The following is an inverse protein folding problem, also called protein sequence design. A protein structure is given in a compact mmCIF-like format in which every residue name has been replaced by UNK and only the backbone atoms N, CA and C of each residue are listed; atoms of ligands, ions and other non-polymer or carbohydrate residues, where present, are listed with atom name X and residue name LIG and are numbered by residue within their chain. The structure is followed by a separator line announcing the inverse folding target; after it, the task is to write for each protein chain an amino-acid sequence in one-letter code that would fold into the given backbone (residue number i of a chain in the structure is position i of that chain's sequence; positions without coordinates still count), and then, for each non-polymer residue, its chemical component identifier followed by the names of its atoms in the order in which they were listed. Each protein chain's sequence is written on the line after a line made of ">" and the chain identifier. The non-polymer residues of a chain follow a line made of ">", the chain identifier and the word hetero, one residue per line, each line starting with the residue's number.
data_IF_570064491970
#
_entry.id   IF_570064491970
#
_cell.length_a   1.000
_cell.length_b   1.000
_cell.length_c   1.000
_cell.angle_alpha   90.00
_cell.angle_beta   90.00
_cell.angle_gamma   90.00
#
_symmetry.space_group_name_H-M   'P 1'
#
loop_
_entity.id
_entity.type
_entity.pdbx_description
1 polymer ?
#
# COMPACT_ATOMS: atom_id res chain seq x y z
N UNK A 1 9.56 -6.29 0.09
CA UNK A 1 8.90 -5.20 -1.14
C UNK A 1 7.48 -5.70 -0.52
N UNK A 2 6.63 -3.94 -0.41
CA UNK A 2 5.50 -3.85 0.11
C UNK A 2 4.39 -3.73 -1.01
N UNK A 3 3.30 -4.46 -1.19
CA UNK A 3 2.51 -4.26 -2.82
C UNK A 3 1.07 -4.00 -1.81
N UNK A 4 0.42 -2.83 -2.66
CA UNK A 4 -0.93 -2.76 -2.30
C UNK A 4 -1.87 -4.53 -3.37
N UNK A 5 -3.12 -4.64 -2.49
CA UNK A 5 -3.43 -6.01 -3.38
C UNK A 5 -4.02 -5.91 -4.90
N UNK A 6 -4.10 -4.45 -5.26
CA UNK A 6 -4.43 -4.19 -6.55
C UNK A 6 -3.57 -5.11 -7.59
N UNK A 7 -4.50 -5.54 -8.66
CA UNK A 7 -3.46 -6.18 -9.29
C UNK A 7 -2.34 -5.39 -10.27
N UNK A 8 -2.86 -4.02 -10.47
CA UNK A 8 -1.62 -3.47 -11.30
C UNK A 8 -0.38 -3.18 -10.60
N UNK A 9 -0.71 -2.88 -8.47
CA UNK A 9 0.25 -2.65 -7.84
C UNK A 9 1.08 -3.84 -7.89
N UNK A 10 0.32 -5.45 -7.39
CA UNK A 10 0.98 -6.57 -7.76
C UNK A 10 1.82 -6.94 -9.33
N UNK A 11 1.24 -6.75 -10.34
CA UNK A 11 2.10 -6.75 -11.38
C UNK A 11 3.50 -5.75 -11.66
N UNK A 12 2.77 -4.79 -10.95
CA UNK A 12 4.38 -3.37 -10.96
C UNK A 12 5.51 -4.08 -9.77
N UNK A 13 4.70 -4.89 -9.12
CA UNK A 13 6.00 -5.76 -7.58
C UNK A 13 6.46 -6.62 -8.00
N UNK A 14 5.86 -7.78 -8.92
CA UNK A 14 6.50 -8.45 -9.63
C UNK A 14 7.94 -8.03 -10.64
N UNK A 15 7.80 -7.15 -11.36
CA UNK A 15 8.80 -6.67 -12.26
C UNK A 15 10.08 -6.36 -11.08
N UNK A 16 9.60 -5.48 -10.09
CA UNK A 16 10.40 -4.93 -8.90
C UNK A 16 11.49 -6.26 -8.54
N UNK A 17 10.60 -6.76 -7.78
CA UNK A 17 11.03 -8.42 -7.44
C UNK A 17 11.67 -9.46 -8.15
N UNK A 18 10.96 -9.10 -9.11
CA UNK A 18 12.38 -10.43 -10.04
C UNK A 18 13.78 -9.40 -10.20
N UNK A 19 14.12 -8.28 -10.46
CA UNK A 19 14.94 -7.06 -10.51
C UNK A 19 15.87 -7.37 -9.63
N UNK A 20 15.36 -7.06 -8.18
CA UNK A 20 15.96 -6.87 -6.92
C UNK A 20 16.14 -8.55 -6.01
N UNK A 21 15.57 -9.23 -6.57
CA UNK A 21 15.43 -10.33 -5.83
C UNK A 21 14.65 -10.34 -4.50
N UNK A 22 13.53 -10.13 -4.65
CA UNK A 22 12.84 -9.71 -2.81
C UNK A 22 11.80 -9.85 -2.50
N UNK A 23 11.26 -10.34 -1.87
CA UNK A 23 10.06 -11.03 -1.49
C UNK A 23 9.45 -10.00 -1.57
N UNK A 24 7.78 -10.18 -1.86
CA UNK A 24 6.46 -9.52 -2.05
C UNK A 24 5.88 -9.91 -0.97
N UNK A 25 5.28 -8.84 0.01
CA UNK A 25 4.64 -8.94 0.77
C UNK A 25 3.45 -7.75 0.96
N UNK A 26 1.92 -9.06 0.67
CA UNK A 26 0.59 -7.94 0.29
C UNK A 26 0.67 -7.15 1.58
N UNK A 27 0.14 -6.27 1.40
CA UNK A 27 -0.20 -5.07 2.29
C UNK A 27 -1.44 -4.59 2.73
N UNK A 28 -2.54 -4.58 2.85
CA UNK A 28 -3.69 -4.34 2.19
C UNK A 28 -3.72 -2.64 3.05
N UNK A 29 -3.25 -2.45 3.82
CA UNK A 29 -2.97 -0.97 4.50
C UNK A 29 -3.03 0.14 3.14
N UNK A 30 -2.36 -0.15 2.14
CA UNK A 30 -1.75 0.90 1.58
C UNK A 30 -2.39 0.58 -0.14
N UNK A 31 -3.45 0.03 0.26
CA UNK A 31 -4.67 0.29 -1.23
C UNK A 31 -5.31 1.86 -1.33
N UNK A 32 -5.55 1.99 -3.25
CA UNK A 32 -6.02 2.95 -3.34
C UNK A 32 -7.15 3.84 -2.47
N UNK A 33 -7.08 5.02 -1.85
CA UNK A 33 -8.56 5.38 -2.09
C UNK A 33 -9.84 4.84 -2.36
N UNK A 34 -10.38 4.20 -2.29
CA UNK A 34 -11.85 3.74 -3.09
C UNK A 34 -12.45 4.94 -2.67
N UNK A 35 -12.49 5.43 -4.29
CA UNK A 35 -13.34 6.35 -4.88
C UNK A 35 -14.33 6.52 -6.64
N UNK A 36 -13.89 5.72 -7.13
CA UNK A 36 -13.92 5.72 -8.15
C UNK A 36 -14.24 3.76 -8.71
N UNK A 37 -15.26 3.47 -9.44
CA UNK A 37 -15.31 2.24 -9.82
C UNK A 37 -14.30 1.51 -10.23
N UNK A 38 -13.57 2.44 -11.56
CA UNK A 38 -11.88 1.35 -11.23
C UNK A 38 -11.01 1.14 -9.88
N UNK A 39 -11.59 1.52 -8.84
CA UNK A 39 -11.20 1.20 -7.06
C UNK A 39 -11.79 -0.26 -6.87
N UNK A 40 -12.99 -0.44 -7.52
CA UNK A 40 -13.12 -1.84 -7.29
C UNK A 40 -11.71 -3.47 -7.86
N UNK A 41 -11.56 -3.37 -6.53
CA UNK A 41 -10.42 -4.85 -6.55
C UNK A 41 -10.84 -6.34 -7.63
N UNK A 42 -10.08 -7.49 -7.23
CA UNK A 42 -9.90 -8.19 -7.84
C UNK A 42 -10.29 -9.22 -6.47
N UNK A 43 -11.44 -10.21 -6.34
CA UNK A 43 -11.67 -10.86 -5.02
C UNK A 43 -10.25 -12.09 -4.67
N UNK A 44 -10.07 -11.90 -3.53
CA UNK A 44 -9.03 -12.28 -2.73
C UNK A 44 -9.02 -13.70 -3.25
N UNK A 45 -10.23 -14.49 -3.05
CA UNK A 45 -10.07 -16.00 -3.94
C UNK A 45 -9.34 -16.05 -5.42
N UNK A 46 -9.88 -15.06 -5.80
CA UNK A 46 -8.95 -14.60 -7.17
C UNK A 46 -7.66 -14.45 -7.09
N UNK A 47 -7.33 -13.46 -6.01
CA UNK A 47 -6.28 -13.15 -6.49
C UNK A 47 -5.22 -14.18 -5.59
N UNK A 48 -5.63 -15.40 -4.98
CA UNK A 48 -4.96 -16.37 -4.36
C UNK A 48 -4.46 -17.13 -5.59
N UNK A 49 -5.77 -17.53 -6.38
CA UNK A 49 -5.44 -17.96 -7.61
C UNK A 49 -4.47 -18.11 -8.36
N UNK A 50 -4.18 -16.44 -8.99
CA UNK A 50 -3.68 -16.07 -10.10
C UNK A 50 -2.54 -15.57 -9.47
N UNK A 51 -1.52 -15.85 -7.95
CA UNK A 51 -0.87 -15.39 -7.51
C UNK A 51 -0.29 -16.84 -5.85
N UNK A 52 -0.38 -17.71 -6.87
CA UNK A 52 -0.50 -19.08 -5.54
C UNK A 52 1.14 -18.86 -4.79
N UNK A 53 2.38 -18.15 -5.28
CA UNK A 53 2.91 -17.81 -4.78
C UNK A 53 3.03 -16.30 -3.89
N UNK A 54 2.06 -15.94 -3.17
CA UNK A 54 1.83 -14.62 -2.51
C UNK A 54 1.26 -15.09 -1.34
N UNK A 55 1.59 -14.54 -0.34
CA UNK A 55 1.06 -14.94 1.00
C UNK A 55 -0.27 -13.53 0.90
N UNK A 56 -1.31 -13.49 1.43
CA UNK A 56 -2.48 -12.53 1.00
C UNK A 56 -3.19 -12.99 2.13
N UNK A 57 -2.95 -13.58 3.37
CA UNK A 57 -3.40 -14.03 4.84
C UNK A 57 -4.36 -14.18 4.95
N UNK A 58 -5.69 -13.37 6.07
CA UNK A 58 -6.46 -12.93 6.18
C UNK A 58 -7.15 -11.63 5.30
N UNK A 59 -6.74 -11.85 4.44
CA UNK A 59 -7.30 -10.74 3.47
C UNK A 59 -9.19 -10.78 3.18
N UNK A 60 -9.62 -9.95 3.67
CA UNK A 60 -11.56 -10.56 2.86
C UNK A 60 -11.77 -10.85 2.12
N UNK A 61 -12.88 -11.31 1.05
CA UNK A 61 -13.00 -11.68 0.04
C UNK A 61 -13.52 -10.26 -0.69
N UNK A 62 -13.79 -9.20 -0.40
CA UNK A 62 -13.93 -7.87 -0.75
C UNK A 62 -13.10 -6.99 0.52
N UNK A 63 -11.94 -6.69 -0.34
CA UNK A 63 -10.80 -5.79 0.67
C UNK A 63 -11.12 -4.30 0.23
N UNK A 64 -11.39 -3.97 -0.69
CA UNK A 64 -11.78 -2.76 -1.20
C UNK A 64 -12.52 -2.01 -0.88
N UNK A 65 -13.39 -2.35 -0.16
CA UNK A 65 -14.52 -1.49 0.34
C UNK A 65 -15.86 -1.69 -0.80
N UNK A 66 -16.95 -0.84 0.02
CA UNK A 66 -17.99 -1.52 -1.04
C UNK A 66 -19.15 0.79 -1.14
N UNK A 67 -17.80 1.30 -0.35
CA UNK A 67 -18.27 2.74 -0.54
C UNK A 67 -17.50 3.41 -0.71
N UNK A 68 -17.38 4.96 -1.49
CA UNK A 68 -16.29 6.02 -1.14
C UNK A 68 -15.72 5.96 -0.19
N UNK A 69 -14.72 5.62 0.52
CA UNK A 69 -13.53 6.01 1.22
C UNK A 69 -13.69 7.38 1.86
N UNK A 70 -14.29 7.58 3.25
CA UNK A 70 -14.25 9.08 3.62
C UNK A 70 -12.42 9.31 3.75
N UNK A 71 -12.42 10.43 3.91
CA UNK A 71 -10.84 11.34 4.62
C UNK A 71 -10.63 10.62 5.88
N UNK A 72 -11.28 10.42 6.66
CA UNK A 72 -11.19 9.98 8.33
C UNK A 72 -10.65 8.56 7.87
N UNK A 73 -11.19 8.13 7.26
CA UNK A 73 -11.24 6.27 6.74
C UNK A 73 -9.66 6.38 6.42
N UNK A 74 -9.40 7.20 5.33
CA UNK A 74 -7.85 7.02 4.65
C UNK A 74 -6.57 7.38 5.86
N UNK A 75 -7.08 8.46 6.31
CA UNK A 75 -6.24 9.51 7.48
C UNK A 75 -6.39 8.10 8.36
N UNK A 76 -6.87 7.47 9.47
CA UNK A 76 -7.01 6.32 9.95
C UNK A 76 -5.62 5.07 9.24
N UNK A 77 -6.17 5.08 8.00
CA UNK A 77 -4.94 3.75 7.66
C UNK A 77 -3.62 4.16 7.47
N UNK A 78 -3.89 5.99 7.09
CA UNK A 78 -2.35 6.20 6.92
C UNK A 78 -1.65 5.75 7.90
N UNK A 79 -1.95 5.98 9.54
CA UNK A 79 -1.79 6.08 10.94
C UNK A 79 -1.58 4.55 11.28
N UNK A 80 -2.28 4.07 11.03
CA UNK A 80 -2.15 2.49 10.90
C UNK A 80 -0.91 2.20 10.28
N UNK A 81 -0.75 2.32 8.93
CA UNK A 81 0.92 2.15 8.34
C UNK A 81 1.61 2.74 8.57
N UNK A 82 1.86 4.00 9.65
CA UNK A 82 3.06 4.71 10.05
C UNK A 82 2.80 3.87 11.45
N UNK A 83 2.55 3.59 11.77
CA UNK A 83 2.46 2.31 13.12
C UNK A 83 3.09 0.98 12.94
N UNK A 84 2.76 0.21 12.15
CA UNK A 84 3.47 -0.87 11.26
C UNK A 84 5.18 -0.51 11.04
N UNK A 85 4.95 0.77 10.83
CA UNK A 85 6.48 0.95 9.87
C UNK A 85 7.35 1.50 11.37
N UNK A 86 6.96 2.09 12.05
CA UNK A 86 7.07 2.50 13.76
C UNK A 86 7.64 1.16 14.46
N UNK A 87 6.80 0.25 13.97
CA UNK A 87 6.97 -1.13 14.88
C UNK A 87 8.72 -1.61 14.44
N UNK A 88 9.25 -1.19 13.33
CA UNK A 88 10.57 -2.27 13.10
C UNK A 88 11.46 -1.16 13.25
N UNK A 89 12.16 -0.18 13.97
CA UNK A 89 13.29 0.63 14.17
C UNK A 89 14.30 0.27 13.46
N UNK A 90 14.99 0.57 12.83
CA UNK A 90 16.66 0.26 12.25
C UNK A 90 15.73 -0.94 11.20
N UNK A 91 15.12 -1.63 10.93
CA UNK A 91 15.16 -2.60 9.64
C UNK A 91 15.40 -1.95 8.54
N UNK A 92 15.82 -2.74 7.64
CA UNK A 92 16.05 -2.36 6.15
C UNK A 92 15.14 -1.30 5.84
N UNK A 93 15.52 -0.50 4.62
CA UNK A 93 14.69 0.04 3.89
C UNK A 93 13.58 -0.12 2.89
N UNK A 94 12.22 0.08 3.52
CA UNK A 94 11.20 -0.20 2.93
C UNK A 94 10.73 0.01 1.38
N UNK A 95 10.44 -0.35 0.57
CA UNK A 95 9.72 -0.14 -0.40
C UNK A 95 8.36 -0.66 -0.74
N UNK A 96 7.67 0.03 -1.03
CA UNK A 96 5.97 0.69 -1.25
C UNK A 96 5.66 0.80 -2.72
N UNK A 97 4.70 -0.34 -2.96
CA UNK A 97 4.31 0.37 -4.21
C UNK A 97 2.68 0.01 -3.84
N UNK A 98 2.04 1.41 -4.52
CA UNK A 98 0.88 2.01 -4.07
C UNK A 98 0.23 2.45 -5.34
N UNK A 99 -0.50 3.77 -4.57
CA UNK A 99 -1.51 4.47 -5.17
C UNK A 99 -1.47 6.00 -5.02
N UNK A 100 -1.93 6.49 -6.18
CA UNK A 100 -1.99 8.32 -6.27
C UNK A 100 -2.84 8.53 -4.84
N UNK A 101 -3.64 8.32 -4.30
CA UNK A 101 -4.77 8.71 -3.63
C UNK A 101 -4.05 8.04 -2.41
N UNK A 102 -3.77 7.26 -2.05
CA UNK A 102 -3.00 6.62 -0.90
C UNK A 102 -1.50 7.72 -0.60
N UNK A 103 -0.40 8.16 -1.35
CA UNK A 103 0.37 7.95 -1.52
C UNK A 103 0.63 9.81 -1.23
N UNK A 104 -0.54 10.05 -1.92
CA UNK A 104 -1.01 11.85 -1.27
C UNK A 104 -1.24 11.78 -0.20
N UNK A 105 -2.27 11.08 0.37
CA UNK A 105 -2.23 11.20 1.55
C UNK A 105 -1.35 10.79 2.91
N UNK A 106 -0.46 9.98 2.41
CA UNK A 106 0.71 9.28 3.44
C UNK A 106 1.71 10.14 3.26
N UNK A 107 2.56 10.63 2.22
CA UNK A 107 3.12 11.53 2.10
C UNK A 107 3.11 13.35 2.42
N UNK A 108 2.09 13.47 1.66
CA UNK A 108 1.94 15.00 1.43
C UNK A 108 1.94 15.30 -0.37
N UNK A 109 2.82 14.36 -0.72
CA UNK A 109 3.32 14.40 -2.05
C UNK A 109 2.66 14.05 -3.29
N UNK A 110 2.64 14.61 -4.48
CA UNK A 110 1.97 14.70 -5.42
C UNK A 110 2.90 13.08 -6.51
N UNK A 111 2.15 12.65 -7.01
CA UNK A 111 3.60 11.09 -8.30
C UNK A 111 2.77 11.54 -9.51
N UNK A 112 3.59 11.05 -10.34
CA UNK A 112 3.62 10.74 -11.78
C UNK A 112 3.72 9.16 -11.46
N UNK A 113 2.79 8.75 -12.75
CA UNK A 113 3.06 7.32 -12.93
C UNK A 113 4.54 6.46 -13.00
N UNK A 114 4.54 5.58 -12.77
CA UNK A 114 5.78 4.86 -12.45
C UNK A 114 6.69 5.94 -11.70
N UNK A 115 6.66 7.14 -10.89
CA UNK A 115 7.59 8.09 -10.30
C UNK A 115 8.14 7.25 -8.83
N UNK A 116 8.98 7.68 -8.48
CA UNK A 116 10.10 7.24 -7.14
C UNK A 116 9.88 8.33 -6.19
N UNK A 117 9.37 8.20 -4.68
CA UNK A 117 9.99 9.01 -3.81
C UNK A 117 10.86 8.46 -2.73
N UNK A 118 12.17 8.57 -2.72
CA UNK A 118 12.81 8.51 -1.62
C UNK A 118 12.98 9.21 -0.50
N UNK A 119 12.28 8.37 1.09
CA UNK A 119 12.62 9.66 2.05
C UNK A 119 12.93 9.00 2.85
N UNK A 120 13.62 9.67 4.42
CA UNK A 120 13.98 8.91 4.93
C UNK A 120 12.92 8.46 6.09
N UNK A 121 12.66 7.23 6.88
CA UNK A 121 11.79 6.53 7.51
C UNK A 121 11.16 7.66 8.76
N UNK A 122 12.49 8.20 9.45
CA UNK A 122 11.77 9.29 10.65
C UNK A 122 10.89 10.41 10.17
N UNK A 123 11.02 10.96 8.77
CA UNK A 123 10.09 12.10 8.45
C UNK A 123 9.28 11.77 8.53
N UNK A 124 8.56 10.58 7.87
CA UNK A 124 7.34 9.91 7.35
C UNK A 124 6.54 9.71 9.03
N UNK A 125 7.39 9.18 9.62
CA UNK A 125 6.64 9.22 11.20
C UNK A 125 6.35 10.22 11.90
N UNK A 126 7.57 11.66 11.66
CA UNK A 126 7.20 12.57 12.43
C UNK A 126 6.09 13.41 11.38
N UNK A 127 5.69 13.36 10.59
CA UNK A 127 4.73 14.34 9.84
C UNK A 127 3.18 13.88 9.89
N UNK A 128 3.27 12.01 10.61
CA UNK A 128 2.43 12.20 10.87
C UNK A 128 1.46 13.37 12.25
N UNK A 129 2.18 12.91 13.06
CA UNK A 129 2.18 13.82 14.55
C UNK A 129 1.71 14.87 14.33
N UNK A 130 2.15 16.22 13.22
CA UNK A 130 1.65 17.18 13.07
C UNK A 130 0.32 17.91 12.71
N UNK A 131 -0.64 16.25 12.51
CA UNK A 131 -2.12 16.93 12.16
C UNK A 131 -3.09 16.79 13.43
N UNK A 132 -2.83 17.55 14.38
CA UNK A 132 -4.03 18.01 15.61
C UNK A 132 -4.30 19.44 15.41
#
# INVERSE_FOLDING_TARGET
>A
LLASPYRRTLETAAIIAERLDLPILVEPLVRERFAFSCDIGTPASELRRLWPRLDFGDLPEIWWGGLIESDGSLAARCDAFRRKLAAEPGGPPTAVVSHWGFLLAFTGRRFDNGSLLVVERQRILEDGDRAE
#
